data_IF_737879735173
#
_entry.id   IF_737879735173
#
_cell.length_a   1.000
_cell.length_b   1.000
_cell.length_c   1.000
_cell.angle_alpha   90.00
_cell.angle_beta   90.00
_cell.angle_gamma   90.00
#
_symmetry.space_group_name_H-M   'P 1'
#
loop_
_entity.id
_entity.type
_entity.pdbx_description
1 polymer ?
#
# COMPACT_ATOMS: atom_id res chain seq x y z
N UNK A 1 -27.51 61.36 -4.13
CA UNK A 1 -27.16 59.98 -3.22
C UNK A 1 -28.15 58.80 -3.47
N UNK A 2 -28.54 58.49 -4.60
CA UNK A 2 -29.43 57.28 -5.57
C UNK A 2 -28.36 57.27 -6.65
N UNK A 3 -27.53 58.29 -7.02
CA UNK A 3 -26.89 57.57 -8.14
C UNK A 3 -25.28 56.68 -7.56
N UNK A 4 -25.01 56.96 -6.07
CA UNK A 4 -24.22 56.27 -5.45
C UNK A 4 -24.35 54.92 -4.84
N UNK A 5 -25.40 54.43 -4.72
CA UNK A 5 -26.17 53.11 -4.33
C UNK A 5 -26.30 52.82 -4.88
N UNK A 6 -26.90 53.07 -6.62
CA UNK A 6 -27.10 51.93 -7.68
C UNK A 6 -25.63 51.59 -8.14
N UNK A 7 -24.79 52.34 -8.08
CA UNK A 7 -22.95 52.34 -8.40
C UNK A 7 -22.43 51.20 -7.64
N UNK A 8 -22.99 51.67 -6.28
CA UNK A 8 -22.27 50.26 -5.14
C UNK A 8 -23.43 48.90 -5.65
N UNK A 9 -24.64 48.76 -5.33
CA UNK A 9 -25.78 47.75 -5.75
C UNK A 9 -24.75 47.26 -6.89
N UNK A 10 -24.61 47.51 -8.05
CA UNK A 10 -24.00 47.12 -9.40
C UNK A 10 -22.70 46.04 -9.30
N UNK A 11 -21.64 47.08 -8.21
CA UNK A 11 -20.28 46.51 -7.41
C UNK A 11 -20.65 44.90 -7.22
N UNK A 12 -21.55 45.48 -6.18
CA UNK A 12 -22.24 44.31 -4.98
C UNK A 12 -22.65 42.82 -5.78
N UNK A 13 -22.99 43.15 -6.98
CA UNK A 13 -23.76 42.19 -7.77
C UNK A 13 -23.11 40.86 -8.98
N UNK A 14 -21.96 42.25 -9.16
CA UNK A 14 -20.30 41.26 -10.07
C UNK A 14 -19.67 40.60 -9.36
N UNK A 15 -19.58 40.66 -8.22
CA UNK A 15 -18.66 39.71 -7.12
C UNK A 15 -19.15 38.62 -6.86
N UNK A 16 -20.59 38.16 -6.69
CA UNK A 16 -21.09 36.87 -6.40
C UNK A 16 -20.78 35.93 -7.69
N UNK A 17 -20.31 36.59 -8.89
CA UNK A 17 -20.16 36.02 -10.13
C UNK A 17 -18.08 35.19 -10.22
N UNK A 18 -17.93 35.31 -9.13
CA UNK A 18 -16.42 34.67 -9.02
C UNK A 18 -16.46 33.51 -9.23
N UNK A 19 -16.16 32.81 -10.57
CA UNK A 19 -16.70 31.40 -10.99
C UNK A 19 -16.10 30.76 -10.01
N UNK A 20 -17.34 29.94 -8.92
CA UNK A 20 -16.72 28.31 -8.69
C UNK A 20 -16.42 27.72 -9.87
N UNK A 21 -15.48 27.77 -10.16
CA UNK A 21 -15.14 26.95 -11.55
C UNK A 21 -14.79 25.62 -10.94
N UNK A 22 -15.91 24.70 -11.62
CA UNK A 22 -16.74 23.23 -11.06
C UNK A 22 -14.96 22.73 -11.76
N UNK A 23 -14.21 22.08 -10.78
CA UNK A 23 -13.03 21.15 -10.92
C UNK A 23 -13.54 20.19 -11.60
N UNK A 24 -12.66 19.57 -13.08
CA UNK A 24 -12.95 18.92 -13.98
C UNK A 24 -12.72 17.50 -13.11
N UNK A 25 -13.39 16.62 -13.03
CA UNK A 25 -12.96 15.33 -12.43
C UNK A 25 -12.63 14.14 -13.52
N UNK A 26 -11.29 13.61 -13.55
CA UNK A 26 -10.78 12.57 -14.59
C UNK A 26 -11.30 11.35 -13.37
N UNK A 27 -11.45 9.88 -13.56
CA UNK A 27 -11.84 8.81 -13.08
C UNK A 27 -10.61 7.70 -14.01
N UNK A 28 -10.08 6.97 -13.38
CA UNK A 28 -9.26 6.00 -13.80
C UNK A 28 -9.21 4.46 -12.88
N UNK A 29 -9.13 3.57 -14.13
CA UNK A 29 -9.35 2.33 -13.11
C UNK A 29 -7.60 1.83 -13.09
N UNK A 30 -7.92 0.73 -12.27
CA UNK A 30 -6.48 0.24 -11.81
C UNK A 30 -5.42 -0.17 -12.80
N UNK A 31 -5.64 0.33 -14.34
CA UNK A 31 -4.72 0.27 -15.66
C UNK A 31 -4.26 1.66 -16.35
N UNK A 32 -4.87 2.55 -15.14
CA UNK A 32 -4.70 3.67 -15.70
C UNK A 32 -5.53 4.73 -17.48
N UNK A 33 -6.30 3.60 -17.29
CA UNK A 33 -7.55 3.72 -18.44
C UNK A 33 -9.22 4.83 -17.72
N UNK A 34 -9.25 5.64 -18.58
CA UNK A 34 -10.84 6.47 -18.09
C UNK A 34 -11.55 5.08 -18.36
N UNK A 35 -12.35 5.66 -16.90
CA UNK A 35 -13.49 5.45 -17.00
C UNK A 35 -14.49 6.40 -16.34
N UNK A 36 -15.81 5.97 -16.72
CA UNK A 36 -17.14 7.12 -15.97
C UNK A 36 -16.93 6.91 -14.65
N UNK A 37 -17.59 7.77 -13.86
CA UNK A 37 -17.99 7.79 -12.24
C UNK A 37 -18.65 6.96 -11.69
N UNK A 38 -20.05 6.56 -12.70
CA UNK A 38 -20.77 4.92 -11.91
C UNK A 38 -19.78 3.80 -12.24
N UNK A 39 -19.08 3.42 -13.08
CA UNK A 39 -18.11 2.36 -12.79
C UNK A 39 -16.71 2.56 -11.90
N UNK A 40 -16.32 3.67 -11.91
CA UNK A 40 -15.29 4.09 -10.71
C UNK A 40 -16.36 3.86 -9.07
N UNK A 41 -17.07 4.38 -8.95
CA UNK A 41 -17.64 3.83 -7.28
C UNK A 41 -18.07 2.39 -7.14
N UNK A 42 -18.45 1.97 -8.34
CA UNK A 42 -18.58 0.48 -8.24
C UNK A 42 -17.67 -0.33 -8.28
N UNK A 43 -16.28 -0.05 -9.01
CA UNK A 43 -14.87 -0.76 -8.81
C UNK A 43 -14.72 -0.51 -6.91
N UNK A 44 -14.68 0.99 -6.77
CA UNK A 44 -14.03 1.48 -5.19
C UNK A 44 -14.97 0.62 -4.40
N UNK A 45 -16.15 -0.07 -4.54
CA UNK A 45 -17.00 -0.39 -3.50
C UNK A 45 -16.87 -1.73 -3.04
N UNK A 46 -16.15 -2.39 -4.44
CA UNK A 46 -15.07 -4.19 -3.98
C UNK A 46 -14.32 -4.02 -3.27
N UNK A 47 -14.41 -4.91 -2.58
CA UNK A 47 -13.30 -4.96 -1.18
C UNK A 47 -12.11 -5.25 -1.79
N UNK A 48 -11.38 -5.40 -3.21
CA UNK A 48 -9.97 -5.87 -3.82
C UNK A 48 -9.67 -4.73 -3.94
N UNK A 49 -10.18 -3.73 -4.18
CA UNK A 49 -9.67 -2.04 -5.06
C UNK A 49 -9.93 -1.11 -3.50
N UNK A 50 -9.24 -0.23 -3.79
CA UNK A 50 -9.45 1.14 -2.94
C UNK A 50 -9.08 2.15 -4.58
N UNK A 51 -9.32 3.56 -3.55
CA UNK A 51 -9.09 4.77 -4.50
C UNK A 51 -8.20 5.83 -3.84
N UNK A 52 -7.60 6.44 -4.72
CA UNK A 52 -6.42 7.68 -4.06
C UNK A 52 -7.17 8.71 -5.01
N UNK A 53 -7.00 10.28 -4.41
CA UNK A 53 -7.44 11.67 -5.50
C UNK A 53 -6.37 12.49 -5.39
N UNK A 54 -6.19 12.71 -5.99
CA UNK A 54 -4.96 13.87 -6.40
C UNK A 54 -5.54 14.75 -7.07
N UNK A 55 -5.46 16.23 -6.17
CA UNK A 55 -6.28 17.32 -7.17
C UNK A 55 -5.47 18.99 -6.88
N UNK A 56 -5.61 19.52 -8.21
CA UNK A 56 -5.53 20.80 -7.92
C UNK A 56 -6.64 21.87 -7.98
N UNK A 57 -6.51 22.95 -8.39
CA UNK A 57 -7.33 24.06 -8.51
C UNK A 57 -8.67 24.15 -9.26
N UNK A 58 -8.51 23.18 -10.66
CA UNK A 58 -8.47 22.88 -12.00
C UNK A 58 -9.15 21.56 -11.95
N UNK A 59 -8.33 20.42 -11.22
CA UNK A 59 -8.76 19.25 -11.99
C UNK A 59 -8.39 18.56 -10.20
N UNK A 60 -9.03 17.19 -10.26
CA UNK A 60 -8.80 16.14 -9.75
C UNK A 60 -9.31 14.71 -10.19
N UNK A 61 -8.03 14.37 -10.13
CA UNK A 61 -8.38 12.68 -10.91
C UNK A 61 -8.19 12.12 -9.62
N UNK A 62 -8.98 10.77 -10.08
CA UNK A 62 -9.23 9.61 -8.81
C UNK A 62 -9.13 8.62 -9.86
N UNK A 63 -8.36 7.81 -8.86
CA UNK A 63 -7.54 6.49 -9.67
C UNK A 63 -7.99 5.29 -8.52
N UNK A 64 -8.61 4.30 -9.28
CA UNK A 64 -8.84 2.65 -8.52
C UNK A 64 -7.40 2.36 -8.29
N UNK A 65 -6.85 1.65 -7.19
CA UNK A 65 -5.72 1.03 -6.92
C UNK A 65 -5.93 -0.50 -6.34
N UNK A 66 -5.64 -1.58 -6.33
CA UNK A 66 -5.77 -2.66 -6.13
C UNK A 66 -5.57 -2.54 -4.58
N UNK A 67 -6.27 -3.43 -4.08
CA UNK A 67 -5.94 -3.49 -2.21
C UNK A 67 -5.28 -4.55 -1.72
N UNK A 68 -5.12 -5.72 -2.98
CA UNK A 68 -4.94 -6.86 -2.93
C UNK A 68 -4.73 -7.38 -4.42
N UNK A 69 -4.11 -8.11 -4.83
CA UNK A 69 -3.99 -8.87 -6.34
C UNK A 69 -3.28 -9.87 -6.25
N UNK A 70 -3.80 -11.03 -7.05
CA UNK A 70 -3.09 -11.87 -7.13
C UNK A 70 -2.79 -11.99 -9.08
N UNK A 71 -1.14 -12.74 -9.12
CA UNK A 71 -1.20 -12.65 -10.64
C UNK A 71 0.17 -13.94 -10.98
N UNK A 72 0.44 -13.75 -12.07
CA UNK A 72 1.66 -14.75 -12.08
C UNK A 72 2.55 -13.77 -13.52
N UNK A 73 3.99 -13.50 -13.29
CA UNK A 73 4.72 -13.54 -14.14
C UNK A 73 5.69 -14.47 -15.13
N UNK A 74 5.21 -14.15 -16.13
CA UNK A 74 6.32 -14.84 -17.27
C UNK A 74 7.52 -15.42 -16.85
N UNK A 75 8.21 -16.12 -17.01
CA UNK A 75 9.58 -16.55 -16.78
C UNK A 75 10.69 -15.57 -17.06
N UNK A 76 10.83 -15.04 -18.46
CA UNK A 76 11.60 -13.68 -18.65
C UNK A 76 11.40 -12.36 -17.65
N UNK A 77 10.41 -11.80 -17.17
CA UNK A 77 10.05 -11.07 -16.56
C UNK A 77 10.01 -11.36 -14.98
N UNK A 78 9.77 -12.68 -14.64
CA UNK A 78 10.20 -13.17 -13.04
C UNK A 78 11.72 -12.92 -12.50
N UNK A 79 12.28 -13.94 -13.88
CA UNK A 79 14.13 -13.49 -13.87
C UNK A 79 14.71 -12.37 -13.79
N UNK A 80 14.03 -11.49 -14.86
CA UNK A 80 14.24 -9.92 -14.70
C UNK A 80 14.03 -9.32 -13.34
N UNK A 81 12.74 -9.22 -12.48
CA UNK A 81 12.55 -8.85 -11.11
C UNK A 81 13.44 -9.37 -10.48
N UNK A 82 13.90 -10.57 -10.51
CA UNK A 82 14.84 -11.35 -9.45
C UNK A 82 16.42 -10.78 -9.77
N UNK A 83 16.83 -10.77 -10.96
CA UNK A 83 18.12 -10.13 -10.85
C UNK A 83 17.61 -8.18 -10.29
N UNK A 84 17.07 -7.66 -10.78
CA UNK A 84 16.74 -6.02 -10.05
C UNK A 84 16.32 -6.20 -8.46
N UNK A 85 16.11 -7.21 -8.04
CA UNK A 85 16.41 -7.54 -6.47
C UNK A 85 17.51 -7.78 -5.93
N UNK A 86 18.46 -8.58 -7.05
CA UNK A 86 19.71 -8.83 -6.63
C UNK A 86 20.83 -7.60 -6.26
N UNK A 87 21.16 -6.89 -7.60
CA UNK A 87 20.93 -5.66 -7.77
C UNK A 87 21.15 -4.89 -7.04
N UNK A 88 20.11 -4.66 -6.02
CA UNK A 88 19.32 -3.64 -5.36
C UNK A 88 19.40 -4.07 -3.73
N UNK A 89 19.21 -4.96 -3.44
CA UNK A 89 19.62 -5.65 -2.45
C UNK A 89 21.07 -6.32 -1.99
N UNK A 90 21.83 -6.57 -3.34
CA UNK A 90 23.01 -7.25 -2.82
C UNK A 90 23.07 -7.97 -2.33
N UNK A 91 21.85 -9.20 -2.43
CA UNK A 91 21.96 -10.60 -1.90
C UNK A 91 21.93 -11.22 -2.62
N UNK A 92 22.45 -12.28 -3.31
CA UNK A 92 22.84 -13.49 -4.29
C UNK A 92 22.40 -14.31 -4.27
N UNK A 93 21.43 -14.83 -3.01
CA UNK A 93 20.64 -15.45 -2.81
C UNK A 93 19.06 -15.68 -3.11
N UNK A 94 18.54 -15.40 -3.77
CA UNK A 94 17.32 -14.88 -4.67
C UNK A 94 16.72 -15.43 -5.40
N UNK A 95 17.84 -16.42 -6.30
CA UNK A 95 16.89 -17.13 -7.17
C UNK A 95 15.88 -17.90 -7.28
N UNK A 96 16.44 -18.76 -6.22
CA UNK A 96 16.20 -20.23 -5.61
C UNK A 96 15.15 -19.96 -4.50
N UNK A 97 14.44 -18.67 -3.65
CA UNK A 97 13.97 -18.88 -2.99
C UNK A 97 12.42 -18.08 -3.00
N UNK A 98 11.28 -18.60 -2.33
CA UNK A 98 10.47 -17.60 -2.60
C UNK A 98 11.24 -16.12 -1.77
N UNK A 99 9.64 -14.87 -1.88
CA UNK A 99 10.84 -13.53 -1.26
C UNK A 99 9.34 -13.07 -0.69
N UNK A 100 9.42 -12.21 0.28
CA UNK A 100 8.57 -11.32 1.02
C UNK A 100 9.46 -9.87 0.66
N UNK A 101 8.39 -8.99 0.29
CA UNK A 101 8.99 -7.49 -0.29
C UNK A 101 8.16 -6.59 0.39
N UNK A 102 8.82 -5.97 1.81
CA UNK A 102 8.04 -4.98 2.09
C UNK A 102 8.50 -3.55 1.78
N UNK A 103 7.70 -3.11 1.06
CA UNK A 103 7.52 -1.87 0.63
C UNK A 103 6.85 -0.43 1.03
N UNK A 104 7.69 0.55 1.57
CA UNK A 104 7.10 1.89 2.19
C UNK A 104 8.04 2.95 0.74
N UNK A 105 6.46 3.78 0.33
CA UNK A 105 7.09 4.83 -0.08
C UNK A 105 7.49 6.13 0.73
N UNK A 106 6.86 6.33 1.69
CA UNK A 106 7.80 7.15 2.40
C UNK A 106 8.90 6.81 3.68
N UNK A 107 9.69 6.47 4.26
CA UNK A 107 10.04 6.66 5.69
C UNK A 107 10.33 7.72 6.58
N UNK A 108 9.18 7.93 7.36
CA UNK A 108 9.04 8.93 8.15
C UNK A 108 9.71 9.20 9.54
N UNK A 109 10.67 10.47 9.43
CA UNK A 109 11.51 10.46 11.20
C UNK A 109 10.04 9.96 12.07
N UNK A 110 10.54 9.81 13.23
CA UNK A 110 9.51 10.09 14.39
C UNK A 110 9.20 11.25 15.30
N UNK A 111 9.85 12.33 14.80
CA UNK A 111 9.69 13.91 14.62
C UNK A 111 8.99 14.58 13.78
N UNK A 112 8.83 13.73 12.51
CA UNK A 112 8.72 14.62 11.20
C UNK A 112 6.83 13.74 11.25
N UNK A 113 6.64 12.47 11.68
CA UNK A 113 5.70 12.42 11.15
C UNK A 113 4.24 12.48 12.52
N UNK A 114 3.76 13.17 12.07
CA UNK A 114 2.63 13.87 13.61
C UNK A 114 2.35 12.98 14.80
N UNK A 115 1.61 11.85 14.16
CA UNK A 115 1.54 11.14 15.40
C UNK A 115 2.46 10.76 16.79
N UNK A 116 3.76 11.63 16.97
CA UNK A 116 5.08 11.26 17.43
C UNK A 116 5.73 12.13 17.76
N UNK A 117 5.32 13.45 17.37
CA UNK A 117 6.44 14.50 17.52
C UNK A 117 5.82 14.45 18.90
N UNK A 118 4.74 14.14 19.73
CA UNK A 118 4.55 14.45 21.27
C UNK A 118 5.83 13.69 22.38
N UNK A 119 6.09 12.15 21.25
CA UNK A 119 6.70 10.96 22.19
C UNK A 119 7.96 11.80 22.83
N UNK A 120 8.21 11.01 23.92
CA UNK A 120 9.56 11.12 24.54
C UNK A 120 10.94 10.50 23.86
N UNK A 121 12.09 10.88 23.58
CA UNK A 121 13.19 10.33 23.05
C UNK A 121 12.88 8.60 23.57
N UNK A 122 12.96 8.14 25.15
CA UNK A 122 12.77 7.08 25.58
C UNK A 122 11.71 5.86 24.64
N UNK A 123 10.82 6.62 24.21
CA UNK A 123 9.40 6.03 24.32
C UNK A 123 9.71 5.86 23.13
N UNK A 124 10.39 6.53 22.05
CA UNK A 124 10.80 6.33 20.55
C UNK A 124 12.35 5.20 20.73
N UNK A 125 12.81 4.95 21.64
CA UNK A 125 13.65 4.14 21.51
C UNK A 125 13.18 2.78 21.57
N UNK A 126 12.02 2.67 22.88
CA UNK A 126 11.41 1.59 22.84
C UNK A 126 10.73 1.16 22.24
N UNK A 127 9.58 1.71 21.39
CA UNK A 127 9.23 1.69 20.24
C UNK A 127 10.02 0.93 18.57
N UNK A 128 10.81 1.71 18.77
CA UNK A 128 11.98 1.29 17.94
C UNK A 128 12.16 -0.11 17.93
N UNK A 129 12.96 -0.20 19.86
CA UNK A 129 13.61 -1.50 19.71
C UNK A 129 12.35 -2.48 19.54
N UNK A 130 11.24 -2.56 20.03
CA UNK A 130 9.99 -3.33 19.76
C UNK A 130 10.03 -4.07 18.63
N UNK A 131 10.17 -2.47 17.55
CA UNK A 131 9.81 -3.02 16.01
C UNK A 131 10.92 -4.19 15.34
N UNK A 132 11.93 -3.47 15.78
CA UNK A 132 13.40 -4.60 15.57
C UNK A 132 13.17 -5.67 15.51
N UNK A 133 12.84 -5.83 16.88
CA UNK A 133 12.88 -7.55 17.75
C UNK A 133 11.66 -8.21 17.10
N UNK A 134 10.32 -7.73 16.49
CA UNK A 134 9.55 -8.47 15.67
C UNK A 134 9.89 -8.53 14.11
N UNK A 135 10.54 -7.94 13.57
CA UNK A 135 11.21 -7.56 12.07
C UNK A 135 12.28 -9.38 12.65
N UNK A 136 13.09 -9.57 13.50
CA UNK A 136 14.04 -10.44 13.56
C UNK A 136 12.81 -11.72 13.77
N UNK A 137 11.57 -11.91 14.53
CA UNK A 137 11.12 -13.05 14.79
C UNK A 137 10.69 -13.54 13.12
N UNK A 138 9.59 -12.84 12.77
CA UNK A 138 9.60 -12.70 11.05
C UNK A 138 10.61 -13.25 10.33
N UNK A 139 11.30 -12.22 10.04
CA UNK A 139 12.57 -13.12 9.68
C UNK A 139 12.96 -14.23 9.52
N UNK A 140 12.97 -14.84 11.17
CA UNK A 140 13.01 -15.84 11.48
C UNK A 140 12.37 -17.17 10.91
N UNK A 141 11.13 -16.70 10.85
CA UNK A 141 10.06 -17.55 10.66
C UNK A 141 10.17 -17.96 9.06
N UNK A 142 10.01 -16.65 8.16
CA UNK A 142 10.18 -16.92 6.99
C UNK A 142 11.41 -17.65 6.36
N UNK A 143 12.22 -17.83 6.81
CA UNK A 143 13.40 -18.36 6.31
C UNK A 143 13.49 -19.83 7.02
N UNK A 144 12.82 -20.47 7.76
CA UNK A 144 12.26 -21.57 8.43
C UNK A 144 11.23 -22.50 6.65
N UNK A 145 10.47 -21.72 6.70
CA UNK A 145 9.83 -21.95 5.31
C UNK A 145 10.18 -21.08 3.59
N UNK A 146 11.58 -21.45 3.69
CA UNK A 146 12.36 -20.90 2.57
C UNK A 146 12.00 -19.98 1.73
N UNK A 147 11.53 -18.90 2.99
CA UNK A 147 11.49 -17.16 2.16
C UNK A 147 12.85 -15.91 2.61
N UNK A 148 13.06 -15.36 1.64
CA UNK A 148 13.44 -14.33 2.09
C UNK A 148 13.24 -12.96 1.79
N UNK A 149 13.26 -12.37 2.99
CA UNK A 149 12.79 -10.99 3.24
C UNK A 149 13.57 -9.68 3.21
N UNK A 150 12.69 -9.15 2.02
CA UNK A 150 13.40 -7.82 1.63
C UNK A 150 12.54 -6.68 2.30
N UNK A 151 13.35 -5.07 3.15
CA UNK A 151 12.83 -3.83 3.21
C UNK A 151 13.04 -2.87 1.90
N UNK A 152 12.30 -2.17 1.07
CA UNK A 152 12.53 -1.51 0.85
C UNK A 152 11.72 0.06 0.59
N UNK A 153 12.25 0.75 0.43
CA UNK A 153 11.67 2.66 0.31
C UNK A 153 12.23 3.17 -0.71
N UNK A 154 10.86 3.77 -1.06
CA UNK A 154 11.00 4.86 -2.26
C UNK A 154 12.24 6.78 -2.08
N UNK A 155 11.43 6.83 -0.47
CA UNK A 155 11.39 8.49 -0.29
C UNK A 155 11.99 7.88 1.39
N UNK A 156 13.50 8.73 2.07
CA UNK A 156 13.47 8.95 3.08
C UNK A 156 13.32 10.00 3.35
N UNK A 157 12.23 10.55 4.61
CA UNK A 157 12.09 11.56 5.06
C UNK A 157 12.35 11.75 6.71
N UNK A 158 13.57 11.82 6.45
CA UNK A 158 14.30 12.41 8.19
C UNK A 158 14.57 10.91 8.92
N UNK A 159 14.55 9.50 8.37
CA UNK A 159 14.68 7.98 9.35
C UNK A 159 15.93 8.12 9.39
N UNK A 160 16.37 8.41 10.61
CA UNK A 160 17.50 8.08 11.18
C UNK A 160 17.92 6.57 11.65
N UNK A 161 16.98 6.11 11.67
CA UNK A 161 17.62 4.69 12.98
C UNK A 161 17.63 3.75 12.24
N UNK A 162 18.90 3.00 12.46
CA UNK A 162 19.35 2.23 11.70
C UNK A 162 18.87 0.72 12.73
N UNK A 163 18.03 -0.61 11.68
CA UNK A 163 17.84 -1.15 12.38
C UNK A 163 18.73 -2.55 12.94
N UNK A 164 18.64 -3.20 13.99
CA UNK A 164 19.92 -4.22 13.99
C UNK A 164 19.77 -5.31 13.00
N UNK A 165 18.52 -5.73 13.06
CA UNK A 165 18.05 -7.42 12.46
C UNK A 165 17.78 -7.12 10.53
N UNK A 166 17.42 -6.29 10.30
CA UNK A 166 17.08 -6.11 8.91
C UNK A 166 17.65 -4.59 8.54
N UNK A 167 17.73 -4.58 7.68
CA UNK A 167 17.89 -2.84 6.59
C UNK A 167 17.22 -2.49 5.33
N UNK A 168 16.89 -1.22 5.75
CA UNK A 168 15.95 -0.76 4.62
C UNK A 168 17.32 -0.78 3.09
N UNK A 169 16.30 -0.93 2.26
CA UNK A 169 17.05 -0.95 0.92
C UNK A 169 16.33 0.17 0.11
N UNK A 170 16.92 1.23 -0.98
CA UNK A 170 16.17 1.98 -1.80
C UNK A 170 15.96 1.36 -2.43
N UNK A 171 15.04 1.64 -2.82
CA UNK A 171 14.21 1.02 -4.31
C UNK A 171 14.09 1.70 -5.70
N UNK A 172 15.00 1.28 -6.67
CA UNK A 172 15.21 1.48 -7.29
C UNK A 172 13.64 2.12 -8.28
N UNK A 173 13.46 3.05 -9.09
CA UNK A 173 12.35 3.66 -10.06
C UNK A 173 11.93 2.40 -10.98
N UNK A 174 12.65 1.38 -11.21
CA UNK A 174 11.82 0.59 -12.27
C UNK A 174 11.18 -0.47 -11.30
N UNK A 175 11.99 -0.80 -10.04
CA UNK A 175 11.54 -1.98 -9.36
C UNK A 175 10.29 -1.25 -8.54
N UNK A 176 10.11 -0.06 -8.35
CA UNK A 176 9.02 0.39 -7.70
C UNK A 176 8.27 0.53 -8.65
N UNK A 177 8.19 1.49 -9.85
CA UNK A 177 7.03 1.45 -10.77
C UNK A 177 6.36 -0.24 -11.20
N UNK A 178 7.32 -0.75 -11.57
CA UNK A 178 6.90 -2.51 -11.92
C UNK A 178 5.92 -3.58 -10.83
N UNK A 179 6.53 -3.08 -9.58
CA UNK A 179 5.88 -3.91 -8.21
C UNK A 179 4.98 -3.20 -7.40
N UNK A 180 5.05 -2.24 -7.24
CA UNK A 180 4.45 -0.99 -5.94
C UNK A 180 3.85 0.03 -6.52
N UNK A 181 3.78 0.56 -7.84
CA UNK A 181 3.50 1.82 -8.04
C UNK A 181 2.91 2.87 -7.20
N UNK A 182 4.32 3.34 -6.70
CA UNK A 182 4.58 4.15 -4.91
C UNK A 182 3.93 4.16 -4.51
N UNK A 183 3.07 2.94 -4.13
CA UNK A 183 2.26 2.96 -2.98
C UNK A 183 3.33 1.51 -2.24
N UNK A 184 2.47 2.16 -0.28
CA UNK A 184 3.43 1.06 0.41
C UNK A 184 2.39 0.27 0.07
N UNK A 185 3.01 -1.13 0.47
CA UNK A 185 2.80 -2.21 0.25
C UNK A 185 3.70 -3.32 0.79
N UNK A 186 3.08 -4.58 0.61
CA UNK A 186 3.74 -6.11 0.85
C UNK A 186 3.78 -6.60 -0.55
N UNK A 187 4.54 -7.49 -1.20
CA UNK A 187 4.51 -8.43 -2.49
C UNK A 187 4.97 -9.75 -2.17
N UNK A 188 4.36 -10.80 -2.18
CA UNK A 188 5.22 -12.29 -1.88
C UNK A 188 5.86 -12.65 -3.26
N UNK A 189 5.97 -12.91 -3.71
CA UNK A 189 6.77 -13.53 -5.24
C UNK A 189 7.41 -15.02 -4.91
N UNK A 190 6.81 -15.95 -5.41
CA UNK A 190 7.27 -17.54 -5.46
C UNK A 190 8.29 -17.52 -6.64
N UNK A 191 8.85 -18.91 -6.55
CA UNK A 191 9.94 -19.21 -7.65
C UNK A 191 9.73 -19.23 -8.67
N UNK A 192 8.26 -19.79 -9.08
CA UNK A 192 7.85 -20.19 -10.02
C UNK A 192 7.31 -19.06 -11.22
N UNK A 193 7.39 -17.81 -10.19
CA UNK A 193 6.64 -16.66 -10.74
C UNK A 193 5.22 -15.82 -10.64
N UNK A 194 4.60 -17.28 -9.80
CA UNK A 194 3.30 -16.68 -8.67
C UNK A 194 3.78 -15.21 -8.06
N UNK A 195 2.76 -14.63 -7.84
CA UNK A 195 2.64 -13.09 -6.96
C UNK A 195 1.41 -12.64 -6.34
N UNK A 196 1.83 -12.74 -5.06
CA UNK A 196 0.53 -11.73 -3.85
C UNK A 196 1.05 -10.52 -3.82
N UNK A 197 0.26 -9.34 -4.74
CA UNK A 197 0.17 -8.20 -3.54
C UNK A 197 -0.39 -7.44 -2.59
N UNK A 198 -0.33 -7.03 -1.93
CA UNK A 198 -1.42 -6.59 -0.55
C UNK A 198 -0.96 -4.99 -0.21
N UNK A 199 -1.69 -4.07 -0.05
CA UNK A 199 -1.45 -3.52 1.20
C UNK A 199 -1.69 -3.34 2.81
N UNK A 200 -2.48 -4.05 2.78
CA UNK A 200 -3.10 -3.93 3.90
C UNK A 200 -4.08 -5.53 4.17
N UNK A 201 -3.33 -6.80 5.13
CA UNK A 201 -4.39 -8.16 5.50
C UNK A 201 -3.68 -8.71 6.63
N UNK A 202 -4.21 -9.47 7.35
CA UNK A 202 -4.02 -9.90 8.63
C UNK A 202 -3.28 -10.70 8.98
N UNK A 203 -2.13 -11.12 9.40
CA UNK A 203 -0.91 -11.74 9.39
C UNK A 203 -1.08 -13.39 9.10
N UNK A 204 -2.36 -13.19 10.04
CA UNK A 204 -2.66 -14.97 9.72
C UNK A 204 -2.73 -15.61 8.39
N UNK A 205 -3.39 -14.37 7.56
CA UNK A 205 -3.68 -14.83 6.13
C UNK A 205 -2.63 -15.22 5.27
N UNK A 206 -1.83 -14.24 5.57
CA UNK A 206 -0.39 -14.24 5.18
C UNK A 206 0.55 -15.46 5.28
N UNK A 207 0.38 -15.42 6.42
CA UNK A 207 0.94 -17.65 6.85
C UNK A 207 0.11 -18.45 6.16
N UNK A 208 -1.02 -18.28 6.03
CA UNK A 208 -2.05 -19.61 5.75
C UNK A 208 -1.39 -19.56 4.28
N UNK A 209 -1.21 -18.27 3.39
CA UNK A 209 -1.10 -18.02 1.93
C UNK A 209 0.55 -18.81 1.93
N UNK A 210 1.54 -18.35 2.45
CA UNK A 210 2.77 -18.67 2.35
C UNK A 210 2.83 -20.01 2.49
N UNK A 211 2.14 -20.98 3.88
CA UNK A 211 2.26 -22.37 3.61
C UNK A 211 1.60 -22.87 2.59
N UNK A 212 0.49 -22.24 1.85
CA UNK A 212 0.18 -22.96 0.72
C UNK A 212 1.16 -23.32 -0.49
N UNK A 213 1.00 -24.50 -0.94
CA UNK A 213 1.91 -25.14 -1.78
C UNK A 213 1.21 -24.46 -3.53
N UNK A 214 0.07 -24.80 -3.51
CA UNK A 214 -0.54 -24.01 -4.51
C UNK A 214 -2.06 -22.75 -3.94
N UNK A 215 -1.81 -21.67 -5.26
CA UNK A 215 -3.05 -20.44 -4.71
C UNK A 215 -3.88 -20.51 -5.64
N UNK A 216 -3.80 -21.57 -6.29
CA UNK A 216 -5.56 -21.51 -7.27
C UNK A 216 -6.37 -21.42 -6.82
N UNK A 217 -6.64 -21.92 -5.51
CA UNK A 217 -8.01 -21.27 -5.14
C UNK A 217 -8.25 -20.20 -4.71
N UNK A 218 -7.12 -19.54 -4.04
CA UNK A 218 -7.08 -17.90 -3.78
C UNK A 218 -7.04 -17.01 -5.17
N UNK A 219 -6.64 -17.90 -5.99
CA UNK A 219 -6.54 -16.70 -7.33
C UNK A 219 -8.11 -16.96 -7.87
N UNK A 220 -8.84 -18.01 -8.38
CA UNK A 220 -10.14 -18.58 -8.68
C UNK A 220 -10.99 -17.65 -7.77
N UNK A 221 -11.05 -17.27 -6.80
CA UNK A 221 -12.02 -16.41 -5.55
C UNK A 221 -11.54 -15.24 -5.85
N UNK A 222 -10.62 -14.61 -6.19
CA UNK A 222 -9.68 -13.25 -6.25
C UNK A 222 -10.75 -12.94 -7.86
N UNK A 223 -10.40 -13.91 -9.23
CA UNK A 223 -11.13 -13.45 -10.29
C UNK A 223 -12.60 -13.48 -9.87
N UNK A 224 -13.16 -14.64 -9.46
CA UNK A 224 -14.74 -13.97 -9.14
C UNK A 224 -15.12 -12.80 -8.40
N UNK A 225 -14.38 -12.57 -7.53
CA UNK A 225 -14.38 -11.12 -6.87
C UNK A 225 -14.39 -9.79 -7.52
N UNK A 226 -13.15 -9.95 -8.67
CA UNK A 226 -12.95 -8.89 -9.60
C UNK A 226 -13.90 -8.86 -10.85
N UNK A 227 -14.43 -9.75 -11.06
CA UNK A 227 -15.43 -10.02 -12.47
C UNK A 227 -16.81 -9.46 -12.14
N UNK A 228 -16.85 -9.72 -10.66
CA UNK A 228 -18.42 -9.73 -9.93
C UNK A 228 -18.73 -8.40 -9.49
N UNK A 229 -17.38 -7.56 -9.16
CA UNK A 229 -17.25 -6.18 -8.05
C UNK A 229 -17.69 -7.04 -7.03
N UNK A 230 -17.40 -8.04 -6.49
CA UNK A 230 -18.17 -8.06 -5.06
C UNK A 230 -17.27 -7.67 -3.90
N UNK A 231 -18.59 -6.84 -3.04
CA UNK A 231 -18.31 -5.72 -1.59
C UNK A 231 -17.94 -6.81 -1.00
N UNK A 232 -18.29 -7.81 -0.56
CA UNK A 232 -18.54 -8.92 0.00
C UNK A 232 -17.26 -10.06 0.07
N UNK A 233 -16.98 -10.33 1.34
CA UNK A 233 -15.42 -11.20 0.53
C UNK A 233 -15.98 -12.59 1.10
N UNK A 234 -15.85 -13.81 0.47
CA UNK A 234 -16.35 -14.83 0.56
C UNK A 234 -15.01 -15.65 0.50
N UNK A 235 -15.48 -17.14 1.07
CA UNK A 235 -14.40 -18.71 1.06
C UNK A 235 -13.06 -18.15 1.78
N UNK A 236 -11.85 -18.35 1.40
CA UNK A 236 -10.56 -18.05 2.07
C UNK A 236 -10.29 -16.68 1.82
N UNK A 237 -11.08 -15.65 0.73
CA UNK A 237 -11.10 -14.19 0.95
C UNK A 237 -11.61 -14.24 1.87
N UNK A 238 -12.87 -13.84 2.55
CA UNK A 238 -13.45 -13.97 3.67
C UNK A 238 -12.87 -12.80 5.05
N UNK A 239 -11.51 -13.11 4.91
CA UNK A 239 -10.90 -12.82 6.12
C UNK A 239 -9.88 -12.14 5.63
N UNK A 240 -9.17 -11.60 4.80
CA UNK A 240 -8.06 -10.94 4.47
C UNK A 240 -8.21 -9.60 4.95
N UNK A 241 -8.98 -8.42 4.94
CA UNK A 241 -8.93 -7.67 5.18
C UNK A 241 -8.83 -6.76 6.85
N UNK A 242 -8.01 -5.90 7.32
CA UNK A 242 -8.69 -5.46 9.08
C UNK A 242 -9.45 -4.41 8.42
N UNK A 243 -10.52 -4.57 9.45
CA UNK A 243 -11.60 -3.35 8.94
C UNK A 243 -10.86 -2.19 10.00
N UNK A 244 -11.05 -1.10 9.35
CA UNK A 244 -10.17 0.05 10.03
C UNK A 244 -11.10 0.65 11.13
N UNK A 245 -12.37 0.24 11.16
CA UNK A 245 -12.73 0.38 12.40
C UNK A 245 -12.68 -0.38 13.40
N UNK A 246 -12.42 -2.15 13.40
CA UNK A 246 -11.88 -3.21 14.19
C UNK A 246 -10.15 -2.79 14.99
N UNK A 247 -9.79 -1.93 14.13
CA UNK A 247 -8.36 -1.73 14.51
C UNK A 247 -8.60 0.11 15.70
N UNK A 248 -9.28 0.90 15.28
CA UNK A 248 -9.73 1.70 15.93
C UNK A 248 -9.91 1.59 17.13
N UNK A 249 -11.50 0.74 17.26
CA UNK A 249 -11.37 0.43 19.12
C UNK A 249 -10.82 -1.12 19.78
N UNK A 250 -10.15 -1.49 19.31
CA UNK A 250 -9.68 -2.97 19.74
C UNK A 250 -8.00 -1.93 20.02
N UNK A 251 -7.71 -2.19 21.62
CA UNK A 251 -6.02 -1.41 22.06
C UNK A 251 -5.19 -2.50 20.75
N UNK A 252 -4.60 -2.13 20.74
CA UNK A 252 -3.39 -2.82 19.63
C UNK A 252 -3.41 -4.27 19.17
N UNK A 253 -3.14 -4.52 17.87
CA UNK A 253 -3.54 -5.84 17.30
C UNK A 253 -2.73 -6.75 18.31
N UNK A 254 -2.89 -7.66 18.80
CA UNK A 254 -2.25 -8.93 19.73
C UNK A 254 -0.93 -8.98 19.27
N UNK A 255 0.15 -9.02 19.81
CA UNK A 255 1.39 -8.98 19.69
C UNK A 255 2.01 -10.55 18.76
N UNK A 256 1.17 -10.98 18.38
CA UNK A 256 1.10 -11.85 17.41
C UNK A 256 1.01 -11.63 15.69
N UNK A 257 0.79 -9.87 15.58
CA UNK A 257 0.38 -9.99 14.40
C UNK A 257 1.18 -8.64 13.25
N UNK A 258 2.23 -8.71 13.90
CA UNK A 258 2.85 -7.39 13.52
C UNK A 258 4.23 -7.35 12.06
N UNK A 259 3.67 -8.73 11.72
CA UNK A 259 5.28 -9.06 11.04
C UNK A 259 5.01 -8.82 9.37
N UNK A 260 3.50 -8.20 8.88
CA UNK A 260 3.01 -7.96 7.98
C UNK A 260 2.24 -6.70 7.71
N UNK A 261 2.46 -5.70 8.33
CA UNK A 261 1.73 -4.24 8.97
C UNK A 261 2.41 -3.20 8.93
N UNK A 262 2.82 -2.51 8.17
CA UNK A 262 3.45 -0.68 8.24
C UNK A 262 2.74 -0.37 9.43
N UNK A 263 2.08 -0.66 10.37
CA UNK A 263 1.80 0.18 11.06
C UNK A 263 2.85 1.67 11.00
N UNK A 264 1.98 2.91 10.78
CA UNK A 264 3.36 3.88 10.71
C UNK A 264 3.62 3.95 12.50
N UNK A 265 4.96 3.55 11.94
CA UNK A 265 6.25 3.91 13.47
C UNK A 265 7.05 5.05 13.03
#
# INVERSE_FOLDING_TARGET
MIKFFLLAFLILTSSIYCQNKSKVNIFLDENLKPINEASFNEKRDSFIYTSISHGNDSLTVHQITNLIKFGKFDSITNYQIRMLLKRDSKNNHIADKDLILTFRDTLYGFKTHSNFANLSNRDIKNKIKHYDNIQKKCIKRDRKDNYERFYFYNVNKEYNYLPKNFSWIKSSSILNNLLFNNQSAMFILKTNGDYFYFQEIYEKYVIELIKAENWELFVNEYEIAKNTLSKMRFGKLKNLHMNYEDVKYNSYPSHNTQCYFPGDY
#
